data_IF_979446600893
#
_entry.id   IF_979446600893
#
_cell.length_a   1.000
_cell.length_b   1.000
_cell.length_c   1.000
_cell.angle_alpha   90.00
_cell.angle_beta   90.00
_cell.angle_gamma   90.00
#
_symmetry.space_group_name_H-M   'P 1'
#
loop_
_entity.id
_entity.type
_entity.pdbx_description
1 polymer ?
#
# COMPACT_ATOMS: atom_id res chain seq x y z
N UNK A 1 20.89 -28.86 2.01
CA UNK A 1 19.73 -28.33 0.79
C UNK A 1 18.51 -27.89 2.13
N UNK A 2 18.13 -26.63 1.80
CA UNK A 2 17.26 -25.84 2.08
C UNK A 2 16.01 -25.26 1.49
N UNK A 3 14.67 -26.39 2.60
CA UNK A 3 13.83 -25.56 1.74
C UNK A 3 13.48 -24.28 1.09
N UNK A 4 13.52 -24.23 0.22
CA UNK A 4 12.51 -23.14 -0.09
C UNK A 4 10.74 -22.88 0.92
N UNK A 5 10.78 -22.10 1.53
CA UNK A 5 9.28 -21.21 2.23
C UNK A 5 8.64 -20.52 0.96
N UNK A 6 7.36 -21.55 0.34
CA UNK A 6 6.53 -20.87 -0.75
C UNK A 6 6.21 -19.17 0.14
N UNK A 7 5.89 -18.14 -0.84
CA UNK A 7 5.48 -16.95 -0.24
C UNK A 7 3.97 -17.13 0.26
N UNK A 8 3.62 -17.12 1.56
CA UNK A 8 2.28 -17.33 1.65
C UNK A 8 1.17 -16.73 0.96
N UNK A 9 0.78 -17.35 0.03
CA UNK A 9 -0.16 -16.82 -0.26
C UNK A 9 -1.37 -16.21 0.85
N UNK A 10 -1.89 -14.64 0.35
CA UNK A 10 -2.47 -13.91 1.08
C UNK A 10 -3.85 -14.72 1.80
N UNK A 11 -3.95 -15.03 2.39
CA UNK A 11 -5.52 -16.05 2.89
C UNK A 11 -6.87 -15.10 2.66
N UNK A 12 -6.71 -15.46 1.32
CA UNK A 12 -8.42 -14.69 0.85
C UNK A 12 -9.45 -15.54 1.16
N UNK A 13 -10.00 -14.99 2.43
CA UNK A 13 -11.39 -15.06 3.63
C UNK A 13 -11.93 -14.44 2.46
N UNK A 14 -13.02 -15.65 2.60
CA UNK A 14 -14.27 -15.35 1.41
C UNK A 14 -14.63 -14.47 0.58
N UNK A 15 -13.97 -14.67 -0.63
CA UNK A 15 -14.17 -13.73 -1.77
C UNK A 15 -13.53 -12.38 -1.69
N UNK A 16 -13.35 -11.61 -0.70
CA UNK A 16 -12.75 -10.34 -0.09
C UNK A 16 -10.95 -10.30 -0.83
N UNK A 17 -10.83 -8.74 -1.70
CA UNK A 17 -9.06 -9.01 -1.90
C UNK A 17 -8.58 -8.50 -0.45
N UNK A 18 -7.48 -8.96 -0.58
CA UNK A 18 -6.92 -8.50 1.07
C UNK A 18 -5.55 -7.92 0.81
N UNK A 19 -5.15 -6.61 0.56
CA UNK A 19 -4.41 -5.98 0.46
C UNK A 19 -3.04 -6.23 1.01
N UNK A 20 -1.88 -6.43 0.87
CA UNK A 20 -0.53 -6.91 1.60
C UNK A 20 -0.05 -5.52 1.89
N UNK A 21 0.49 -4.97 3.30
CA UNK A 21 1.64 -4.19 3.56
C UNK A 21 2.20 -3.69 3.06
N UNK A 22 2.70 -2.51 2.71
CA UNK A 22 3.72 -2.39 2.23
C UNK A 22 3.40 -1.47 0.82
N UNK A 23 1.63 -2.20 0.43
CA UNK A 23 1.49 -1.26 -0.88
C UNK A 23 0.31 -0.11 -1.37
N UNK A 24 0.72 0.61 -1.64
CA UNK A 24 1.28 0.64 -3.31
C UNK A 24 2.73 0.96 -2.42
N UNK A 25 3.67 0.86 -3.12
CA UNK A 25 5.35 1.41 -2.48
C UNK A 25 5.93 2.61 -4.12
N UNK A 26 5.95 3.62 -2.54
CA UNK A 26 6.47 5.01 -4.07
C UNK A 26 8.18 5.17 -3.45
N UNK A 27 9.23 4.00 -2.85
CA UNK A 27 10.27 3.97 -2.70
C UNK A 27 10.87 4.85 -3.80
N UNK A 28 10.76 4.64 -4.85
CA UNK A 28 11.48 5.02 -6.22
C UNK A 28 10.65 7.14 -6.58
N UNK A 29 10.15 6.99 -6.00
CA UNK A 29 9.36 8.85 -6.34
C UNK A 29 10.05 9.19 -5.44
N UNK A 30 10.90 9.20 -4.71
CA UNK A 30 11.55 10.27 -3.41
C UNK A 30 12.56 11.46 -4.37
N UNK A 31 12.98 11.05 -5.96
CA UNK A 31 13.56 11.92 -6.52
C UNK A 31 12.68 12.74 -7.20
N UNK A 32 11.37 12.86 -7.19
CA UNK A 32 10.10 13.48 -8.06
C UNK A 32 10.06 14.84 -7.31
N UNK A 33 9.74 15.58 -8.08
CA UNK A 33 9.13 17.09 -7.57
C UNK A 33 8.03 17.08 -6.59
N UNK A 34 8.31 18.05 -6.00
CA UNK A 34 7.60 17.94 -4.36
C UNK A 34 5.88 18.08 -4.50
N UNK A 35 5.29 18.82 -5.57
CA UNK A 35 4.09 18.77 -6.20
C UNK A 35 3.58 17.74 -6.76
N UNK A 36 4.39 16.68 -7.39
CA UNK A 36 4.27 15.21 -7.67
C UNK A 36 4.37 14.30 -6.77
N UNK A 37 5.18 14.88 -5.79
CA UNK A 37 4.77 13.38 -4.54
C UNK A 37 3.60 13.84 -3.54
N UNK A 38 2.94 15.34 -3.56
CA UNK A 38 1.85 15.58 -3.09
C UNK A 38 0.64 14.92 -3.97
N UNK A 39 0.87 15.34 -4.85
CA UNK A 39 0.02 14.50 -5.54
C UNK A 39 0.09 13.08 -5.86
N UNK A 40 1.01 12.16 -5.91
CA UNK A 40 0.85 10.87 -5.66
C UNK A 40 0.18 10.91 -3.94
N UNK A 41 0.49 11.34 -3.15
CA UNK A 41 -0.23 10.99 -1.17
C UNK A 41 -1.71 11.39 -1.78
N UNK A 42 -1.80 12.38 -2.29
CA UNK A 42 -3.57 12.63 -2.16
C UNK A 42 -3.86 11.07 -3.02
N UNK A 43 -3.64 10.85 -4.22
CA UNK A 43 -4.02 10.16 -5.09
C UNK A 43 -4.40 8.68 -4.53
N UNK A 44 -3.27 8.17 -3.73
CA UNK A 44 -2.85 7.17 -3.02
C UNK A 44 -3.98 7.27 -1.88
N UNK A 45 -4.23 8.11 -0.96
CA UNK A 45 -5.36 8.22 -0.16
C UNK A 45 -6.62 7.88 -0.59
N UNK A 46 -6.81 8.58 -2.10
CA UNK A 46 -8.03 8.45 -2.76
C UNK A 46 -8.09 6.53 -3.25
N UNK A 47 -6.97 6.14 -3.49
CA UNK A 47 -7.28 4.57 -4.15
C UNK A 47 -7.06 3.72 -2.91
N UNK A 48 -6.89 4.17 -1.93
CA UNK A 48 -7.40 3.24 -0.83
C UNK A 48 -8.77 3.13 -0.55
N UNK A 49 -9.17 4.64 -0.24
CA UNK A 49 -11.03 4.77 0.16
C UNK A 49 -11.66 4.35 -0.85
N UNK A 50 -11.13 4.25 -2.40
CA UNK A 50 -12.16 3.49 -3.45
C UNK A 50 -12.13 2.13 -3.14
N UNK A 51 -10.79 1.16 -3.00
CA UNK A 51 -10.51 0.10 -2.98
C UNK A 51 -11.20 -0.27 -1.58
N UNK A 52 -11.45 0.19 -0.75
CA UNK A 52 -11.98 -0.16 0.86
C UNK A 52 -13.47 -0.49 0.39
N UNK A 53 -14.00 0.53 -0.08
CA UNK A 53 -15.39 1.16 -1.06
C UNK A 53 -15.55 -0.29 -2.06
N UNK A 54 -14.86 -0.64 -2.41
CA UNK A 54 -15.00 -2.24 -3.56
C UNK A 54 -14.93 -3.64 -2.77
N UNK A 55 -15.07 -3.24 -1.31
CA UNK A 55 -15.02 -4.75 -0.03
C UNK A 55 -13.69 -5.10 -0.42
N UNK A 56 -12.02 -4.36 -0.43
CA UNK A 56 -10.66 -4.72 -0.27
C UNK A 56 -10.71 -4.60 1.02
N UNK A 57 -9.90 -5.07 1.69
CA UNK A 57 -9.34 -5.05 3.22
C UNK A 57 -7.74 -5.29 2.96
N UNK A 58 -7.27 -3.95 4.11
CA UNK A 58 -6.13 -3.86 3.81
C UNK A 58 -5.66 -4.47 5.42
N UNK A 59 -4.58 -5.22 4.88
CA UNK A 59 -3.82 -5.41 6.48
C UNK A 59 -2.70 -4.50 7.00
N UNK A 60 -2.74 -3.46 6.32
CA UNK A 60 -1.91 -2.35 7.16
C UNK A 60 -2.95 -1.08 7.78
N UNK A 61 -2.86 -0.96 8.60
CA UNK A 61 -4.27 0.16 9.30
C UNK A 61 -3.41 1.81 8.36
N UNK A 62 -4.95 2.34 8.34
CA UNK A 62 -4.47 3.73 7.80
C UNK A 62 -3.87 4.47 8.39
N UNK A 63 -3.35 4.55 9.67
CA UNK A 63 -2.19 5.44 10.11
C UNK A 63 -0.74 5.20 9.86
N UNK A 64 -0.66 3.57 9.60
CA UNK A 64 0.46 2.73 9.05
C UNK A 64 0.68 3.22 7.82
N UNK A 65 -0.13 2.77 6.82
CA UNK A 65 -0.22 3.17 5.65
C UNK A 65 -0.07 5.03 5.04
N UNK A 66 -0.87 5.98 5.72
CA UNK A 66 -0.23 6.65 5.44
C UNK A 66 0.93 7.58 6.14
N UNK A 67 1.39 7.04 7.57
CA UNK A 67 3.12 7.31 7.82
C UNK A 67 3.88 6.94 7.00
N UNK A 68 3.42 5.11 6.09
CA UNK A 68 4.59 5.23 4.96
C UNK A 68 4.34 5.81 4.05
N UNK A 69 3.48 5.79 3.39
CA UNK A 69 3.41 6.30 2.11
C UNK A 69 4.45 8.44 2.61
N UNK A 70 4.38 8.64 3.62
CA UNK A 70 4.73 9.75 3.72
C UNK A 70 6.18 9.76 4.05
N UNK A 71 6.56 8.91 4.30
CA UNK A 71 8.33 8.32 4.63
C UNK A 71 8.47 7.80 3.36
N UNK A 72 7.88 7.41 2.37
CA UNK A 72 8.60 7.04 1.05
C UNK A 72 8.69 8.33 0.09
N UNK A 73 7.77 8.93 0.59
CA UNK A 73 7.35 10.15 -0.22
C UNK A 73 8.20 11.50 -0.11
N UNK A 74 8.47 11.58 1.31
CA UNK A 74 9.37 12.48 2.13
C UNK A 74 8.41 14.06 2.26
N UNK A 75 7.23 13.49 2.87
CA UNK A 75 6.53 14.49 2.86
C UNK A 75 6.41 14.70 4.59
#
# INVERSE_FOLDING_TARGET
>A
MNPSTPPQALPQRAGATIIPTGWPAYGAMQGQPESARWQLYEFSKRLRAELEGHGCLFVEPYDAFVRRVCEELQL
#
